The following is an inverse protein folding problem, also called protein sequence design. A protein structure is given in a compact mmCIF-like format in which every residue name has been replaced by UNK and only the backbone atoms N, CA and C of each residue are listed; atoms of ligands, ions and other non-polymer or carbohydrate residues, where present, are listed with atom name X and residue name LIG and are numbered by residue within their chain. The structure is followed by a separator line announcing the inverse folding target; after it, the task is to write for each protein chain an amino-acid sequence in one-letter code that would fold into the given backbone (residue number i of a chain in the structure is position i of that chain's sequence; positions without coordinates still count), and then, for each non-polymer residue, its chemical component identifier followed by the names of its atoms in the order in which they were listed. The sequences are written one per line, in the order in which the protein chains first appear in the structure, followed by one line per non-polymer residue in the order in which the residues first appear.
data_IF_823136773900
#
_entry.id   IF_823136773900
#
_cell.length_a   1.000
_cell.length_b   1.000
_cell.length_c   1.000
_cell.angle_alpha   90.00
_cell.angle_beta   90.00
_cell.angle_gamma   90.00
#
_symmetry.space_group_name_H-M   'P 1'
#
loop_
_entity.id
_entity.type
_entity.pdbx_description
1 polymer ?
#
# COMPACT_ATOMS: atom_id res chain seq x y z
N UNK A 1 22.84 -27.68 -2.13
CA UNK A 1 22.60 -26.48 -1.88
C UNK A 1 22.29 -26.01 -3.26
N UNK A 2 20.89 -25.20 -3.56
CA UNK A 2 20.30 -25.58 -4.91
C UNK A 2 19.12 -24.98 -5.38
N UNK A 3 18.25 -24.57 -3.64
CA UNK A 3 16.35 -24.31 -4.09
C UNK A 3 16.70 -22.90 -4.24
N UNK A 4 16.48 -22.69 -5.41
CA UNK A 4 15.89 -21.33 -5.98
C UNK A 4 14.96 -20.31 -5.08
N UNK A 5 15.67 -19.05 -4.83
CA UNK A 5 14.77 -18.23 -4.50
C UNK A 5 14.35 -18.54 -2.98
N UNK A 6 15.01 -19.48 -2.20
CA UNK A 6 14.69 -19.60 -0.86
C UNK A 6 14.71 -18.22 0.04
N UNK A 7 16.31 -17.24 0.01
CA UNK A 7 16.34 -16.51 0.43
C UNK A 7 15.23 -15.43 0.32
N UNK A 8 14.54 -15.20 -0.40
CA UNK A 8 14.16 -14.08 -0.96
C UNK A 8 12.51 -14.74 -1.11
N UNK A 9 11.81 -15.73 -1.42
CA UNK A 9 10.47 -16.24 -1.60
C UNK A 9 9.94 -17.43 -0.67
N UNK A 10 9.35 -16.71 0.49
CA UNK A 10 8.78 -17.91 1.07
C UNK A 10 7.67 -18.90 0.33
N UNK A 11 8.31 -20.42 0.50
CA UNK A 11 7.47 -20.95 -1.11
C UNK A 11 5.94 -21.13 -0.35
N UNK A 12 5.40 -21.14 -1.66
CA UNK A 12 3.83 -20.49 -1.86
C UNK A 12 3.38 -19.04 -1.58
N UNK A 13 4.37 -18.28 -1.27
CA UNK A 13 4.17 -17.15 -1.21
C UNK A 13 4.54 -16.39 -2.21
N UNK A 14 3.12 -15.77 -2.98
CA UNK A 14 3.16 -14.71 -4.23
C UNK A 14 3.83 -13.19 -4.42
N UNK A 15 3.30 -12.56 -2.61
CA UNK A 15 3.33 -11.39 -2.58
C UNK A 15 4.40 -10.49 -3.08
N UNK A 16 5.13 -11.25 -2.91
CA UNK A 16 6.74 -10.23 -3.06
C UNK A 16 6.64 -9.80 -4.32
N UNK A 17 6.07 -10.52 -5.31
CA UNK A 17 6.20 -10.59 -7.42
C UNK A 17 4.94 -9.43 -7.30
N UNK A 18 3.90 -9.68 -6.49
CA UNK A 18 2.67 -8.71 -6.58
C UNK A 18 3.24 -7.43 -6.42
N UNK A 19 3.87 -7.15 -5.14
CA UNK A 19 4.75 -5.92 -4.96
C UNK A 19 5.46 -4.94 -6.08
N UNK A 20 6.47 -6.10 -6.58
CA UNK A 20 7.33 -5.24 -7.13
C UNK A 20 6.68 -5.25 -8.66
N UNK A 21 6.12 -6.02 -9.21
CA UNK A 21 4.79 -5.66 -10.25
C UNK A 21 4.42 -4.08 -10.06
N UNK A 22 3.34 -3.87 -8.85
CA UNK A 22 2.19 -3.21 -8.84
C UNK A 22 3.13 -1.36 -8.58
N UNK A 23 4.73 -2.21 -8.03
CA UNK A 23 5.62 -1.14 -7.69
C UNK A 23 6.19 -0.07 -9.05
N UNK A 24 6.10 -0.91 -9.67
CA UNK A 24 6.55 -0.38 -11.38
C UNK A 24 5.52 0.28 -12.14
N UNK A 25 4.67 -1.36 -11.86
CA UNK A 25 3.42 -0.52 -12.49
C UNK A 25 2.81 0.85 -12.15
N UNK A 26 2.48 1.23 -11.04
CA UNK A 26 1.95 2.03 -10.24
C UNK A 26 2.48 3.04 -10.64
N UNK A 27 3.72 3.07 -10.24
CA UNK A 27 4.97 4.62 -10.21
C UNK A 27 4.83 5.01 -11.64
N UNK A 28 4.23 4.13 -13.13
CA UNK A 28 4.56 4.48 -13.93
C UNK A 28 3.47 5.02 -14.13
N UNK A 29 2.10 4.50 -13.97
CA UNK A 29 1.45 4.88 -14.29
C UNK A 29 0.96 6.28 -13.56
N UNK A 30 0.66 6.38 -12.18
CA UNK A 30 0.73 7.49 -11.40
C UNK A 30 1.65 8.78 -12.32
N UNK A 31 2.55 8.55 -12.44
CA UNK A 31 3.68 10.17 -13.67
C UNK A 31 3.18 10.19 -15.08
N UNK A 32 2.79 9.35 -15.49
CA UNK A 32 2.36 9.33 -16.77
C UNK A 32 0.66 9.89 -16.61
N UNK A 33 0.13 9.31 -16.06
CA UNK A 33 -1.28 10.24 -15.97
C UNK A 33 -1.72 11.73 -15.11
N UNK A 34 -0.80 12.01 -14.38
CA UNK A 34 -0.71 13.24 -13.22
C UNK A 34 0.07 14.18 -14.17
N UNK A 35 1.68 13.56 -14.01
CA UNK A 35 2.89 14.25 -14.57
C UNK A 35 3.34 14.84 -13.45
N UNK A 36 2.90 13.68 -12.03
CA UNK A 36 3.57 14.39 -11.25
C UNK A 36 4.00 12.94 -10.19
N UNK A 37 5.31 12.48 -10.37
CA UNK A 37 5.87 11.07 -9.32
C UNK A 37 5.48 11.07 -8.43
N UNK A 38 4.86 11.71 -7.76
CA UNK A 38 4.14 11.57 -6.33
C UNK A 38 2.95 10.76 -6.27
N UNK A 39 2.23 10.65 -7.35
CA UNK A 39 0.57 9.95 -7.54
C UNK A 39 1.04 8.32 -7.62
N UNK A 40 2.39 7.74 -8.28
CA UNK A 40 3.21 7.01 -7.64
C UNK A 40 3.96 6.49 -6.63
N UNK A 41 4.40 7.17 -6.05
CA UNK A 41 5.49 7.06 -4.88
C UNK A 41 5.04 6.89 -3.70
N UNK A 42 3.11 7.99 -3.39
CA UNK A 42 2.60 7.89 -2.54
C UNK A 42 1.62 6.27 -2.16
N UNK A 43 1.24 5.59 -3.18
CA UNK A 43 0.47 4.36 -2.98
C UNK A 43 1.80 3.37 -2.36
N UNK A 44 2.74 3.14 -3.05
CA UNK A 44 4.00 2.19 -2.30
C UNK A 44 4.55 2.43 -0.74
N UNK A 45 4.56 3.58 -0.49
CA UNK A 45 4.70 4.53 0.84
C UNK A 45 3.73 3.66 1.65
N UNK A 46 2.52 4.12 1.30
CA UNK A 46 1.42 3.81 2.20
C UNK A 46 1.37 1.88 2.42
N UNK A 47 1.52 1.20 1.03
CA UNK A 47 1.53 -0.11 1.40
C UNK A 47 2.86 -0.56 2.35
N UNK A 48 4.53 -0.15 1.99
CA UNK A 48 5.65 -0.79 2.40
C UNK A 48 5.56 -0.31 4.10
N UNK A 49 4.76 1.24 4.34
CA UNK A 49 4.56 1.69 5.96
C UNK A 49 4.14 0.73 6.33
N UNK A 50 2.76 1.16 6.15
CA UNK A 50 1.93 0.31 6.45
C UNK A 50 1.63 -1.47 7.05
N UNK A 51 1.97 -1.88 6.00
CA UNK A 51 2.12 -3.22 6.30
C UNK A 51 3.42 -3.23 7.35
N UNK A 52 4.76 -2.82 7.32
CA UNK A 52 6.03 -2.51 8.47
C UNK A 52 4.89 -2.17 9.56
N UNK A 53 3.91 -1.46 10.07
CA UNK A 53 3.36 -0.94 11.16
C UNK A 53 2.86 -1.98 11.68
N UNK A 54 1.77 -2.42 10.82
CA UNK A 54 0.93 -3.88 10.70
C UNK A 54 1.16 -4.67 11.17
N UNK A 55 2.34 -4.87 10.81
CA UNK A 55 3.13 -6.61 11.11
C UNK A 55 3.96 -6.04 12.40
N UNK A 56 4.31 -5.01 12.83
CA UNK A 56 5.17 -4.84 14.06
C UNK A 56 3.85 -5.08 15.56
N UNK A 57 3.19 -4.11 15.50
CA UNK A 57 1.94 -4.25 16.20
C UNK A 57 1.16 -5.58 16.34
N UNK A 58 1.20 -6.22 15.38
CA UNK A 58 0.25 -7.88 14.96
C UNK A 58 1.37 -8.94 16.17
N UNK A 59 2.36 -8.81 15.61
CA UNK A 59 3.61 -9.70 16.36
C UNK A 59 4.12 -9.33 17.48
N UNK A 60 3.58 -7.89 18.21
CA UNK A 60 3.86 -7.45 20.11
C UNK A 60 2.35 -7.94 20.06
N UNK A 61 1.28 -7.95 19.86
CA UNK A 61 -0.30 -8.07 20.34
C UNK A 61 -0.63 -9.75 19.91
N UNK A 62 -0.43 -10.00 18.77
CA UNK A 62 -0.86 -11.67 18.85
C UNK A 62 -0.02 -12.59 18.34
N UNK A 63 1.20 -12.28 18.17
CA UNK A 63 2.12 -13.44 18.25
C UNK A 63 1.90 -14.37 16.74
N UNK A 64 0.85 -14.21 15.87
CA UNK A 64 0.33 -14.73 14.80
C UNK A 64 -0.09 -13.82 13.65
N UNK A 65 -0.12 -14.30 12.46
CA UNK A 65 -0.78 -13.66 11.23
C UNK A 65 -2.42 -13.35 11.78
N UNK A 66 -2.52 -12.34 12.01
CA UNK A 66 -3.81 -11.39 12.20
C UNK A 66 -4.05 -10.39 11.34
N UNK A 67 -5.26 -9.78 10.76
CA UNK A 67 -5.68 -8.73 10.25
C UNK A 67 -6.27 -8.53 11.65
N UNK A 68 -5.82 -7.08 11.77
CA UNK A 68 -7.07 -6.75 13.23
C UNK A 68 -7.19 -5.18 13.03
N UNK A 69 -8.13 -4.73 13.52
CA UNK A 69 -8.50 -3.42 13.89
C UNK A 69 -7.69 -2.20 14.53
N UNK A 70 -6.43 -2.63 15.27
CA UNK A 70 -5.50 -2.03 16.01
C UNK A 70 -3.87 -1.59 14.71
N UNK A 71 -4.01 -2.54 14.06
CA UNK A 71 -3.17 -2.89 12.54
C UNK A 71 -3.56 -1.80 11.73
N UNK A 72 -4.68 -1.82 11.57
CA UNK A 72 -5.43 -0.57 10.65
C UNK A 72 -5.62 0.63 11.27
N UNK A 73 -5.73 0.84 12.58
CA UNK A 73 -5.87 2.18 13.23
C UNK A 73 -4.14 2.83 13.09
N UNK A 74 -2.98 1.83 13.61
CA UNK A 74 -1.79 2.32 13.33
C UNK A 74 -1.29 2.70 11.93
N UNK A 75 -1.80 1.88 11.53
CA UNK A 75 -1.41 2.43 9.88
C UNK A 75 -2.27 3.60 9.44
N UNK A 76 -3.03 3.88 9.88
CA UNK A 76 -4.05 5.40 9.25
C UNK A 76 -3.23 6.37 9.93
N UNK A 77 -3.11 5.83 11.49
CA UNK A 77 -1.94 7.76 12.28
C UNK A 77 -0.46 7.30 11.37
N UNK A 78 -0.24 6.55 10.80
CA UNK A 78 1.24 6.27 10.10
C UNK A 78 1.20 7.01 9.26
N UNK A 79 0.78 6.06 8.25
CA UNK A 79 0.46 7.05 6.91
C UNK A 79 -0.50 8.43 6.62
N UNK A 80 -1.55 8.46 7.45
CA UNK A 80 -1.87 9.56 7.20
C UNK A 80 -1.01 11.00 7.09
N UNK A 81 -0.64 11.32 8.35
CA UNK A 81 0.61 12.55 8.20
C UNK A 81 1.63 12.36 7.24
N UNK A 82 2.18 11.81 6.41
CA UNK A 82 2.95 11.15 5.26
C UNK A 82 1.73 11.83 4.30
N UNK A 83 0.62 10.95 3.96
CA UNK A 83 -0.10 11.66 2.78
C UNK A 83 -0.26 13.15 3.00
N UNK A 84 -0.85 13.33 3.94
CA UNK A 84 -1.19 15.45 3.88
C UNK A 84 0.29 16.14 3.48
N UNK A 85 1.64 15.62 3.83
CA UNK A 85 2.62 16.00 3.94
C UNK A 85 2.76 16.35 2.24
N UNK A 86 2.79 15.04 1.52
CA UNK A 86 3.40 15.07 0.37
C UNK A 86 2.16 15.24 -0.50
N UNK A 87 0.10 15.05 -0.55
CA UNK A 87 -0.31 15.44 -1.37
C UNK A 87 -1.58 16.11 -0.58
N UNK A 88 -1.50 16.53 0.79
CA UNK A 88 -2.56 17.44 1.29
C UNK A 88 -3.43 16.47 1.62
N UNK A 89 -4.82 17.21 1.70
CA UNK A 89 -6.04 16.25 2.01
C UNK A 89 -6.11 15.39 0.98
N UNK A 90 -6.30 15.46 -0.50
CA UNK A 90 -6.46 13.90 -1.09
C UNK A 90 -5.16 13.17 -0.70
N UNK A 91 -4.33 12.94 -0.53
CA UNK A 91 -3.19 12.21 0.45
C UNK A 91 -3.83 11.58 1.46
N UNK A 92 -4.18 12.37 2.62
CA UNK A 92 -5.37 12.04 3.72
C UNK A 92 -6.35 10.67 3.37
N UNK A 93 -6.94 11.79 2.64
CA UNK A 93 -8.16 10.96 1.94
C UNK A 93 -7.63 9.20 1.77
N UNK A 94 -7.02 9.32 0.35
CA UNK A 94 -6.23 7.93 0.42
C UNK A 94 -5.32 7.40 1.99
N UNK A 95 -4.96 7.59 2.47
CA UNK A 95 -4.22 6.73 3.36
C UNK A 95 -5.35 6.38 4.62
N UNK A 96 -6.02 7.07 4.64
CA UNK A 96 -7.57 6.40 5.49
C UNK A 96 -8.17 5.53 4.19
N UNK A 97 -8.21 5.46 3.57
CA UNK A 97 -9.17 4.46 2.78
C UNK A 97 -8.71 3.55 2.93
N UNK A 98 -6.95 3.47 2.53
CA UNK A 98 -5.81 2.30 2.27
C UNK A 98 -6.37 1.56 3.97
N UNK A 99 -5.72 2.40 4.98
CA UNK A 99 -6.27 1.89 6.14
C UNK A 99 -7.18 0.98 5.96
N UNK A 100 -8.67 1.38 5.76
CA UNK A 100 -9.84 0.39 5.64
C UNK A 100 -9.50 -0.75 4.96
N UNK A 101 -9.13 -0.46 3.93
CA UNK A 101 -9.20 -1.91 2.57
C UNK A 101 -8.30 -2.58 3.42
N UNK A 102 -6.90 -2.05 3.78
CA UNK A 102 -6.03 -2.79 4.39
C UNK A 102 -6.82 -4.40 5.29
N UNK A 103 -7.82 -4.63 6.17
CA UNK A 103 -7.99 -4.88 6.45
C UNK A 103 -9.02 -6.07 6.00
N UNK A 104 -9.27 -6.30 4.24
CA UNK A 104 -9.89 -6.99 3.86
C UNK A 104 -9.19 -8.18 2.95
N UNK A 105 -8.92 -9.24 3.10
CA UNK A 105 -8.19 -10.10 2.13
C UNK A 105 -9.22 -10.26 0.98
N UNK A 106 -9.09 -10.39 -0.46
CA UNK A 106 -9.61 -10.42 -1.51
C UNK A 106 -9.06 -12.11 -2.14
N UNK A 107 -8.81 -12.93 -1.26
CA UNK A 107 -8.63 -14.50 -2.02
C UNK A 107 -7.11 -14.36 -2.72
N UNK A 108 -6.95 -14.31 -3.89
CA UNK A 108 -5.67 -14.29 -4.16
C UNK A 108 -5.18 -12.91 -5.05
N UNK A 109 -6.10 -12.00 -4.89
CA UNK A 109 -5.20 -10.85 -4.69
C UNK A 109 -5.11 -10.39 -3.28
N UNK A 110 -3.81 -9.71 -3.02
CA UNK A 110 -3.45 -9.78 -1.67
C UNK A 110 -3.33 -7.29 -1.42
N UNK A 111 -2.73 -7.39 0.03
CA UNK A 111 -2.69 -6.08 0.47
C UNK A 111 -1.55 -5.23 -0.96
N UNK A 112 -0.65 -5.97 -1.11
CA UNK A 112 -0.20 -5.50 -1.99
C UNK A 112 -0.07 -5.13 -3.64
N UNK A 113 -1.44 -5.62 -3.95
CA UNK A 113 -2.06 -5.00 -4.91
C UNK A 113 -3.20 -3.98 -4.43
N UNK A 114 -4.04 -4.32 -3.71
CA UNK A 114 -5.08 -3.90 -3.28
C UNK A 114 -5.03 -2.35 -2.86
N UNK A 115 -3.80 -2.20 -2.01
CA UNK A 115 -3.53 -0.96 -1.06
C UNK A 115 -2.79 -0.20 -2.17
N UNK A 116 -2.09 -0.43 -3.10
CA UNK A 116 -1.52 0.45 -4.28
C UNK A 116 -2.53 0.94 -5.22
N UNK A 117 -3.58 0.08 -5.34
CA UNK A 117 -4.49 0.63 -6.20
C UNK A 117 -5.53 1.73 -5.79
N UNK A 118 -6.03 0.56 -4.72
CA UNK A 118 -6.84 2.46 -3.70
C UNK A 118 -6.27 3.47 -3.59
N UNK A 119 -4.91 3.62 -3.21
CA UNK A 119 -4.16 4.52 -3.46
C UNK A 119 -4.19 5.56 -4.42
N UNK A 120 -3.83 4.74 -5.71
CA UNK A 120 -4.10 5.42 -6.66
C UNK A 120 -5.19 5.83 -7.59
N UNK A 121 -6.22 4.73 -7.51
CA UNK A 121 -7.81 5.45 -8.34
C UNK A 121 -8.11 6.32 -6.83
N UNK A 122 -7.87 6.26 -5.71
CA UNK A 122 -8.65 7.50 -4.51
C UNK A 122 -7.92 8.75 -4.87
N UNK A 123 -6.12 9.21 -5.33
CA UNK A 123 -5.82 9.96 -5.59
C UNK A 123 -6.10 10.94 -7.19
N UNK A 124 -6.32 10.06 -8.29
CA UNK A 124 -6.51 10.53 -9.26
C UNK A 124 -8.17 10.65 -9.43
N UNK A 125 -9.05 10.59 -8.51
CA UNK A 125 -10.76 10.77 -8.65
C UNK A 125 -10.28 11.75 -7.61
N UNK A 126 -9.66 12.13 -6.73
CA UNK A 126 -10.04 13.35 -5.83
C UNK A 126 -9.37 14.64 -6.56
N UNK A 127 -8.02 14.09 -7.20
CA UNK A 127 -7.15 15.37 -7.62
C UNK A 127 -7.42 15.46 -9.06
N UNK A 128 -8.66 15.91 -9.85
CA UNK A 128 -9.11 15.95 -11.27
C UNK A 128 -8.65 16.18 -11.88
N UNK A 129 -8.16 15.71 -13.17
CA UNK A 129 -6.09 16.28 -13.49
C UNK A 129 -6.62 17.48 -14.45
N UNK A 130 -5.85 18.87 -13.90
CA UNK A 130 -6.19 19.89 -14.24
C UNK A 130 -5.36 20.09 -15.51
N UNK A 131 -5.79 19.34 -16.66
CA UNK A 131 -5.70 19.53 -17.57
C UNK A 131 -6.47 18.56 -18.80
N UNK A 132 -7.40 18.25 -19.12
CA UNK A 132 -8.18 17.38 -20.16
C UNK A 132 -9.32 18.62 -20.51
#
# INVERSE_FOLDING_TARGET
TGKLLYWFQVPENKYEVHFCIMWGAGLTAGWLLTGDPWFGALPIIFMSIGDAVTGLLRNAMFKRRTKSWWGNLAMALTTTPIGVAILGIPGAVAALTCSFIEHYEFGIIDDNITVPLTALLVLLTLTQIPGL
#
